data_IF_644567814290
#
_entry.id   IF_644567814290
#
_cell.length_a   1.000
_cell.length_b   1.000
_cell.length_c   1.000
_cell.angle_alpha   90.00
_cell.angle_beta   90.00
_cell.angle_gamma   90.00
#
_symmetry.space_group_name_H-M   'P 1'
#
loop_
_entity.id
_entity.type
_entity.pdbx_description
1 polymer ?
#
# COMPACT_ATOMS: atom_id res chain seq x y z
N UNK A 1 1.08 -8.03 21.29
CA UNK A 1 2.05 -7.91 20.74
C UNK A 1 2.93 -7.86 21.74
N UNK A 2 3.25 -8.82 22.61
CA UNK A 2 4.11 -8.48 23.81
C UNK A 2 5.53 -8.99 23.19
N UNK A 3 5.72 -9.84 21.92
CA UNK A 3 7.23 -10.77 21.53
C UNK A 3 6.73 -9.85 20.21
N UNK A 4 6.31 -8.72 19.48
CA UNK A 4 7.13 -8.74 18.36
C UNK A 4 6.75 -7.11 18.39
N UNK A 5 7.95 -6.48 17.38
CA UNK A 5 8.14 -5.14 16.91
C UNK A 5 7.58 -4.97 15.54
N UNK A 6 7.14 -3.62 15.13
CA UNK A 6 6.18 -3.46 13.96
C UNK A 6 7.00 -2.25 13.84
N UNK A 7 7.16 -2.12 12.27
CA UNK A 7 7.25 -1.34 11.55
C UNK A 7 6.67 -1.05 10.59
N UNK A 8 6.30 0.36 10.20
CA UNK A 8 5.27 0.36 9.32
C UNK A 8 5.74 1.94 7.97
N UNK A 9 5.57 1.20 7.01
CA UNK A 9 6.41 2.46 5.91
C UNK A 9 4.86 2.51 5.29
N UNK A 10 4.81 3.64 4.24
CA UNK A 10 3.49 3.89 3.84
C UNK A 10 4.21 5.33 2.31
N UNK A 11 3.78 4.78 1.04
CA UNK A 11 4.15 5.23 0.19
C UNK A 11 3.39 6.22 -0.30
N UNK A 12 2.69 7.62 -0.38
CA UNK A 12 1.38 8.45 -0.79
C UNK A 12 1.53 7.86 -2.46
N UNK A 13 0.23 8.85 -3.02
CA UNK A 13 -0.09 8.86 -4.38
C UNK A 13 0.92 9.17 -5.46
N UNK A 14 1.76 10.43 -4.56
CA UNK A 14 2.61 10.87 -5.19
C UNK A 14 4.02 10.47 -5.59
N UNK A 15 4.40 9.56 -4.81
CA UNK A 15 5.73 9.12 -4.80
C UNK A 15 5.06 7.47 -5.81
N UNK A 16 3.86 7.18 -5.34
CA UNK A 16 3.70 6.20 -6.77
C UNK A 16 3.35 6.81 -7.95
N UNK A 17 3.10 7.70 -8.40
CA UNK A 17 3.13 8.59 -9.52
C UNK A 17 4.09 8.79 -10.47
N UNK A 18 5.14 8.97 -8.93
CA UNK A 18 6.63 9.50 -9.67
C UNK A 18 7.75 8.39 -9.95
N UNK A 19 7.18 7.45 -9.31
CA UNK A 19 8.57 6.23 -8.99
C UNK A 19 7.75 4.89 -9.80
N UNK A 20 6.85 4.41 -9.84
CA UNK A 20 5.67 3.71 -9.88
C UNK A 20 5.56 2.67 -8.92
N UNK A 21 4.47 1.87 -8.86
CA UNK A 21 3.86 1.03 -7.77
C UNK A 21 4.91 0.05 -7.36
N UNK A 22 5.43 -0.51 -8.24
CA UNK A 22 6.86 -1.55 -7.44
C UNK A 22 8.20 -0.83 -6.90
N UNK A 23 8.38 0.60 -7.18
CA UNK A 23 9.86 1.13 -6.25
C UNK A 23 8.59 1.78 -5.39
N UNK A 24 8.07 2.35 -5.24
CA UNK A 24 6.97 2.76 -4.49
C UNK A 24 6.71 1.66 -2.92
N UNK A 25 6.44 0.01 -3.50
CA UNK A 25 5.96 -0.75 -2.71
C UNK A 25 7.58 -0.85 -1.76
N UNK A 26 8.61 -1.06 -2.92
CA UNK A 26 10.34 -1.18 -2.13
C UNK A 26 10.32 -0.05 -0.97
N UNK A 27 10.14 0.80 -1.27
CA UNK A 27 10.33 2.58 -0.62
C UNK A 27 9.50 2.20 0.82
N UNK A 28 8.48 1.82 0.57
CA UNK A 28 7.33 1.66 1.63
C UNK A 28 7.90 0.53 3.00
N UNK A 29 8.58 -0.62 2.17
CA UNK A 29 8.96 -1.83 2.94
C UNK A 29 10.62 -1.31 3.30
N UNK A 30 11.40 -0.37 2.88
CA UNK A 30 12.33 0.04 3.26
C UNK A 30 12.16 1.21 4.88
N UNK A 31 10.95 1.67 4.45
CA UNK A 31 10.68 2.74 5.34
C UNK A 31 10.04 2.03 6.83
N UNK A 32 9.46 1.37 6.13
CA UNK A 32 9.21 -0.39 7.91
C UNK A 32 10.10 -0.47 8.24
N UNK A 33 11.35 -1.08 7.54
CA UNK A 33 12.41 -1.43 7.91
C UNK A 33 13.23 -0.65 8.75
N UNK A 34 13.40 0.79 8.61
CA UNK A 34 13.77 1.79 9.30
C UNK A 34 13.03 1.94 10.90
N UNK A 35 11.93 1.95 10.54
CA UNK A 35 11.22 1.94 11.87
C UNK A 35 11.16 0.90 12.98
N UNK A 36 11.68 -0.47 12.55
CA UNK A 36 11.74 -1.47 12.83
C UNK A 36 12.52 -0.92 14.26
N UNK A 37 11.93 -0.77 15.59
CA UNK A 37 12.93 -0.53 17.27
C UNK A 37 14.23 -2.19 17.21
N UNK A 38 14.01 -2.93 16.67
CA UNK A 38 14.90 -3.83 16.94
C UNK A 38 15.50 -4.60 15.17
N UNK A 39 16.63 -4.60 14.88
CA UNK A 39 17.26 -4.88 13.98
C UNK A 39 17.08 -6.51 13.86
N UNK A 40 16.60 -6.99 12.62
CA UNK A 40 16.27 -8.49 12.78
C UNK A 40 17.74 -9.02 11.64
N UNK A 41 18.02 -10.30 11.65
CA UNK A 41 19.16 -10.69 11.05
C UNK A 41 19.22 -11.36 9.46
N UNK A 42 17.58 -11.35 9.15
CA UNK A 42 17.17 -11.86 7.82
C UNK A 42 16.12 -10.95 7.28
N UNK A 43 15.55 -10.54 6.41
CA UNK A 43 14.12 -10.09 6.21
C UNK A 43 13.55 -10.76 4.67
N UNK A 44 12.67 -11.39 5.47
CA UNK A 44 11.76 -12.46 4.27
C UNK A 44 10.82 -11.49 3.99
N UNK A 45 11.05 -11.51 2.88
CA UNK A 45 9.95 -10.54 1.22
C UNK A 45 8.69 -11.46 0.54
N UNK A 46 7.51 -11.21 0.80
CA UNK A 46 6.46 -11.52 0.03
C UNK A 46 6.44 -11.11 -1.92
N UNK A 47 7.58 -12.05 -2.63
CA UNK A 47 7.05 -11.96 -3.40
C UNK A 47 8.70 -12.13 -4.57
N UNK A 48 9.11 -11.76 -5.52
CA UNK A 48 10.08 -12.46 -6.79
C UNK A 48 11.38 -11.41 -6.42
N UNK A 49 11.08 -10.08 -5.76
CA UNK A 49 12.13 -8.91 -5.47
C UNK A 49 12.67 -8.76 -4.45
N UNK A 50 13.95 -7.99 -4.43
CA UNK A 50 14.60 -7.53 -3.43
C UNK A 50 14.15 -5.82 -2.98
N UNK A 51 14.56 -5.70 -1.31
CA UNK A 51 14.64 -4.27 -0.71
C UNK A 51 16.48 -4.31 -0.82
N UNK A 52 16.51 -2.90 -1.48
CA UNK A 52 17.57 -1.84 -0.93
C UNK A 52 17.67 -1.47 1.04
N UNK A 53 18.45 -3.09 0.84
CA UNK A 53 19.42 -2.91 2.44
C UNK A 53 20.62 -3.26 2.99
N UNK A 54 20.92 -3.42 3.89
CA UNK A 54 22.16 -4.07 4.61
C UNK A 54 21.82 -5.29 4.90
N UNK A 55 20.74 -5.45 5.31
CA UNK A 55 20.50 -6.68 5.34
C UNK A 55 20.34 -7.95 4.49
N UNK A 56 20.72 -9.28 4.17
CA UNK A 56 19.67 -10.24 3.68
C UNK A 56 18.54 -10.30 3.42
N UNK A 57 17.97 -10.26 2.12
CA UNK A 57 17.14 -10.09 1.58
C UNK A 57 16.71 -11.58 1.12
N UNK A 58 15.63 -12.41 1.43
CA UNK A 58 15.27 -13.70 0.81
C UNK A 58 13.91 -13.25 0.66
N UNK A 59 13.56 -13.30 -0.85
CA UNK A 59 12.29 -13.11 -1.42
C UNK A 59 11.31 -14.41 -1.40
N UNK A 60 9.94 -14.98 -1.38
CA UNK A 60 9.49 -15.72 -1.55
C UNK A 60 8.40 -15.71 -1.69
N UNK A 61 7.77 -16.24 -3.11
CA UNK A 61 6.67 -16.43 -4.16
C UNK A 61 5.41 -17.15 -3.00
N UNK A 62 4.71 -16.22 -2.87
CA UNK A 62 3.57 -16.10 -1.85
C UNK A 62 3.84 -16.93 -0.64
N UNK A 63 4.57 -15.60 -0.20
CA UNK A 63 5.21 -15.98 1.45
C UNK A 63 4.70 -15.64 2.44
N UNK A 64 3.27 -14.94 2.22
CA UNK A 64 2.51 -15.22 3.45
C UNK A 64 1.71 -16.48 3.63
N UNK A 65 1.29 -17.40 2.54
CA UNK A 65 1.05 -18.70 2.72
C UNK A 65 1.98 -19.15 3.11
N UNK A 66 3.45 -19.25 3.31
CA UNK A 66 4.84 -19.88 3.39
C UNK A 66 5.32 -19.61 5.22
N UNK A 67 5.41 -18.29 5.55
CA UNK A 67 6.00 -17.60 6.66
C UNK A 67 5.16 -16.70 7.79
N UNK A 68 4.74 -17.53 8.52
CA UNK A 68 3.95 -16.63 9.80
C UNK A 68 4.41 -15.64 9.78
N UNK A 69 5.61 -14.53 9.79
CA UNK A 69 6.37 -13.57 9.79
C UNK A 69 5.70 -12.80 8.71
N UNK A 70 5.27 -12.96 7.36
CA UNK A 70 4.88 -12.98 6.30
C UNK A 70 3.88 -12.45 6.39
N UNK A 71 2.59 -13.81 7.07
CA UNK A 71 1.67 -13.59 6.62
C UNK A 71 1.02 -12.50 7.79
N UNK A 72 1.79 -12.31 9.10
CA UNK A 72 1.67 -11.43 10.26
C UNK A 72 1.80 -10.03 9.75
N UNK A 73 2.78 -9.24 8.82
CA UNK A 73 3.10 -8.33 8.37
C UNK A 73 2.18 -8.26 7.49
N UNK A 74 1.59 -8.97 6.46
CA UNK A 74 0.37 -8.67 5.44
C UNK A 74 -0.97 -8.12 6.66
N UNK A 75 -1.32 -9.15 7.21
CA UNK A 75 -2.33 -8.87 8.05
C UNK A 75 -2.58 -7.09 8.66
N UNK A 76 -1.07 -6.91 9.35
CA UNK A 76 -1.24 -5.72 9.66
C UNK A 76 -0.96 -4.78 8.92
N UNK A 77 -0.30 -4.95 7.64
CA UNK A 77 -0.20 -3.57 6.39
C UNK A 77 -1.95 -3.93 5.93
N UNK A 78 -2.83 -4.27 5.82
CA UNK A 78 -4.10 -4.85 5.38
C UNK A 78 -5.01 -3.54 6.60
N UNK A 79 -4.23 -3.68 7.74
CA UNK A 79 -5.63 -3.02 8.69
C UNK A 79 -5.25 -2.20 8.80
N UNK A 80 -3.86 -1.57 8.66
CA UNK A 80 -3.44 0.14 8.49
C UNK A 80 -3.78 0.60 7.17
N UNK A 81 -3.97 -0.17 6.23
CA UNK A 81 -4.53 0.82 4.98
C UNK A 81 -6.13 0.65 4.83
N UNK A 82 -6.67 -0.21 5.68
CA UNK A 82 -8.36 -0.42 5.20
C UNK A 82 -8.53 1.10 6.91
N UNK A 83 -7.76 0.90 7.66
CA UNK A 83 -8.04 2.56 8.07
C UNK A 83 -7.71 3.45 7.67
N UNK A 84 -6.37 3.77 7.10
CA UNK A 84 -6.32 4.88 6.17
C UNK A 84 -7.86 5.10 5.18
N UNK A 85 -8.08 4.29 4.03
CA UNK A 85 -9.04 4.85 3.91
C UNK A 85 -10.38 4.81 4.40
N UNK A 86 -10.59 3.79 5.68
CA UNK A 86 -11.47 4.33 6.01
C UNK A 86 -11.61 6.64 6.75
N UNK A 87 -10.62 6.90 7.01
CA UNK A 87 -10.14 7.77 7.64
C UNK A 87 -10.38 8.74 6.21
N UNK A 88 -10.01 8.47 5.00
CA UNK A 88 -10.34 9.23 3.74
C UNK A 88 -11.92 9.36 3.34
N UNK A 89 -13.00 8.04 3.70
CA UNK A 89 -14.35 8.13 3.70
C UNK A 89 -14.53 9.34 4.56
N UNK A 90 -14.34 10.07 6.07
CA UNK A 90 -14.89 10.67 6.48
C UNK A 90 -14.14 12.08 6.31
N UNK A 91 -13.19 12.29 5.51
CA UNK A 91 -12.61 13.42 5.03
C UNK A 91 -13.36 13.79 3.18
N UNK A 92 -13.62 12.80 2.70
CA UNK A 92 -14.13 12.75 1.45
C UNK A 92 -15.44 11.89 1.75
N UNK A 93 -16.81 13.05 2.13
CA UNK A 93 -18.10 12.44 2.21
C UNK A 93 -18.61 11.59 0.89
N UNK A 94 -18.25 12.35 -0.25
CA UNK A 94 -18.90 12.04 -1.73
C UNK A 94 -18.60 10.64 -1.84
N UNK A 95 -17.32 9.75 -1.25
CA UNK A 95 -16.59 8.61 -1.67
C UNK A 95 -17.23 7.60 -0.84
N UNK A 96 -16.97 6.47 -1.10
CA UNK A 96 -17.08 5.44 0.02
C UNK A 96 -15.87 4.62 0.18
N UNK A 97 -15.17 5.05 0.53
CA UNK A 97 -13.71 4.37 0.55
C UNK A 97 -13.45 3.86 1.55
N UNK A 98 -14.50 3.82 2.79
CA UNK A 98 -14.64 2.64 4.05
C UNK A 98 -14.97 1.33 3.39
N UNK A 99 -16.02 1.64 2.43
CA UNK A 99 -16.21 -0.21 1.64
C UNK A 99 -15.33 -0.39 0.21
N UNK A 100 -15.10 0.07 -0.50
CA UNK A 100 -14.30 -0.28 -1.50
C UNK A 100 -12.92 -0.19 -1.43
N UNK A 101 -12.57 0.55 -0.34
CA UNK A 101 -10.92 1.05 0.05
C UNK A 101 -10.11 1.13 -1.27
N UNK A 102 -11.05 2.25 -2.03
CA UNK A 102 -9.88 2.88 -2.96
C UNK A 102 -9.51 1.77 -4.39
N UNK A 103 -10.18 0.09 -4.21
CA UNK A 103 -10.22 -0.64 -5.53
C UNK A 103 -11.16 0.38 -6.79
N UNK A 104 -11.03 -0.01 -8.11
CA UNK A 104 -12.11 0.44 -8.91
C UNK A 104 -12.83 -0.49 -9.43
N UNK A 105 -13.44 -0.66 -7.93
CA UNK A 105 -14.83 -1.41 -7.85
C UNK A 105 -15.92 -0.32 -8.71
N UNK A 106 -17.67 -0.47 -9.78
CA UNK A 106 -18.28 -0.30 -10.68
C UNK A 106 -18.44 1.08 -8.95
N UNK A 107 -18.64 1.23 -8.41
CA UNK A 107 -19.53 2.07 -7.27
C UNK A 107 -18.19 2.86 -7.16
N UNK A 108 -16.77 2.84 -7.47
CA UNK A 108 -15.76 4.07 -6.90
C UNK A 108 -15.68 4.70 -8.31
N UNK A 109 -15.58 3.93 -9.53
CA UNK A 109 -15.74 4.77 -10.85
C UNK A 109 -16.69 5.26 -11.14
N UNK A 110 -18.34 4.90 -10.89
CA UNK A 110 -19.69 6.13 -10.55
C UNK A 110 -18.73 7.22 -9.78
N UNK A 111 -18.62 7.17 -8.51
CA UNK A 111 -18.33 8.30 -7.84
C UNK A 111 -17.21 9.41 -8.67
N UNK A 112 -16.39 8.98 -8.91
CA UNK A 112 -14.95 9.37 -9.84
C UNK A 112 -15.76 9.97 -10.90
N UNK A 113 -16.69 9.69 -11.79
CA UNK A 113 -17.41 10.15 -12.84
C UNK A 113 -18.41 11.38 -12.10
N UNK A 114 -19.00 11.05 -10.93
CA UNK A 114 -19.86 11.91 -10.75
C UNK A 114 -19.48 12.86 -9.80
N UNK A 115 -18.38 12.84 -9.29
CA UNK A 115 -17.53 13.88 -8.19
C UNK A 115 -15.83 14.13 -8.71
N UNK A 116 -15.52 13.96 -9.48
CA UNK A 116 -13.98 13.84 -9.91
C UNK A 116 -13.11 13.02 -9.38
N UNK A 117 -11.90 13.49 -9.88
CA UNK A 117 -10.66 12.73 -9.57
C UNK A 117 -10.10 13.55 -8.57
N UNK A 118 -10.23 13.00 -7.26
CA UNK A 118 -8.95 13.78 -5.98
C UNK A 118 -7.59 13.40 -5.86
N UNK A 119 -7.39 14.04 -4.91
CA UNK A 119 -5.27 14.29 -4.89
C UNK A 119 -5.08 13.00 -4.62
N UNK A 120 -5.88 12.24 -3.83
CA UNK A 120 -5.75 10.62 -3.31
C UNK A 120 -5.58 9.21 -4.60
N UNK A 121 -6.41 10.23 -6.51
CA UNK A 121 -6.18 9.01 -6.62
C UNK A 121 -4.92 8.77 -6.98
N UNK A 122 -3.98 7.88 -7.60
CA UNK A 122 -3.06 7.52 -8.45
C UNK A 122 -3.20 8.21 -9.76
N UNK A 123 -2.69 8.84 -10.28
CA UNK A 123 -3.39 9.29 -11.66
C UNK A 123 -2.50 8.84 -12.89
N UNK A 124 -1.54 8.07 -12.84
CA UNK A 124 -0.36 7.04 -13.50
C UNK A 124 -1.82 6.07 -13.96
N UNK A 125 -2.74 5.83 -13.22
CA UNK A 125 -3.38 4.69 -13.11
C UNK A 125 -4.63 4.28 -13.91
N UNK A 126 -4.96 3.48 -14.85
CA UNK A 126 -5.96 3.04 -15.70
C UNK A 126 -6.95 2.82 -14.19
N UNK A 127 -8.40 2.83 -14.55
CA UNK A 127 -9.28 4.29 -15.47
C UNK A 127 -8.85 5.35 -14.71
N UNK A 128 -8.05 5.93 -13.92
CA UNK A 128 -8.19 7.42 -13.37
C UNK A 128 -7.41 8.24 -14.52
N UNK A 129 -6.34 7.65 -14.87
CA UNK A 129 -5.71 8.06 -16.27
C UNK A 129 -6.79 8.44 -17.08
N UNK A 130 -7.38 7.64 -18.04
CA UNK A 130 -7.97 7.94 -18.74
C UNK A 130 -9.35 9.04 -18.84
N UNK A 131 -9.73 9.12 -17.53
CA UNK A 131 -10.90 10.03 -16.70
C UNK A 131 -10.15 11.31 -17.09
N UNK A 132 -8.62 11.69 -16.79
CA UNK A 132 -8.14 12.86 -16.89
C UNK A 132 -8.01 13.45 -18.12
N UNK A 133 -7.50 12.50 -19.18
CA UNK A 133 -7.45 12.67 -20.78
C UNK A 133 -8.54 13.04 -21.20
N UNK A 134 -9.85 12.59 -20.73
CA UNK A 134 -10.84 12.80 -21.82
C UNK A 134 -11.67 14.23 -21.30
N UNK A 135 -11.74 14.23 -20.09
CA UNK A 135 -11.43 16.27 -19.83
C UNK A 135 -10.46 17.21 -20.37
#
# INVERSE_FOLDING_TARGET
MKNSHVGIGVADVECVDTINVLNATKHAMNTAYKKLKKRPDILLIDGNFEINTEIVNIPIIKGDQKSISIAAASIIAKVVRDRIMDKFSFVFNKYTFNKHKGYPTKNHIMEIEKYGVLAIHRKTFSPVNEMIKKN
#
